data_IF_575892927557
#
_entry.id   IF_575892927557
#
_cell.length_a   1.000
_cell.length_b   1.000
_cell.length_c   1.000
_cell.angle_alpha   90.00
_cell.angle_beta   90.00
_cell.angle_gamma   90.00
#
_symmetry.space_group_name_H-M   'P 1'
#
loop_
_entity.id
_entity.type
_entity.pdbx_description
1 polymer ?
#
# COMPACT_ATOMS: atom_id res chain seq x y z
N UNK A 1 -40.26 -7.62 -30.03
CA UNK A 1 -41.11 -8.56 -31.09
C UNK A 1 -39.61 -9.81 -31.29
N UNK A 2 -38.64 -9.40 -31.73
CA UNK A 2 -37.43 -10.21 -32.22
C UNK A 2 -37.04 -10.48 -30.28
N UNK A 3 -36.68 -9.87 -29.73
CA UNK A 3 -36.44 -10.50 -28.44
C UNK A 3 -37.45 -11.72 -27.54
N UNK A 4 -38.81 -11.38 -27.52
CA UNK A 4 -39.90 -12.50 -27.27
C UNK A 4 -39.90 -13.30 -28.20
N UNK A 5 -39.83 -13.58 -29.61
CA UNK A 5 -39.57 -14.62 -30.21
C UNK A 5 -38.38 -15.37 -29.94
N UNK A 6 -36.86 -15.03 -29.44
CA UNK A 6 -35.87 -15.90 -29.21
C UNK A 6 -35.97 -16.30 -27.76
N UNK A 7 -36.57 -15.32 -26.82
CA UNK A 7 -36.65 -16.20 -25.42
C UNK A 7 -37.88 -16.81 -25.64
N UNK A 8 -39.09 -17.27 -26.33
CA UNK A 8 -39.68 -18.22 -26.41
C UNK A 8 -39.45 -19.50 -26.79
N UNK A 9 -38.54 -19.50 -28.04
CA UNK A 9 -37.80 -20.67 -28.41
C UNK A 9 -36.96 -21.28 -27.48
N UNK A 10 -35.78 -20.54 -26.66
CA UNK A 10 -35.25 -21.09 -25.66
C UNK A 10 -35.90 -21.74 -24.50
N UNK A 11 -36.99 -20.99 -24.34
CA UNK A 11 -37.96 -21.61 -22.75
C UNK A 11 -38.17 -23.12 -23.31
N UNK A 12 -39.16 -23.13 -24.98
CA UNK A 12 -39.60 -24.11 -25.31
C UNK A 12 -38.32 -25.01 -25.58
N UNK A 13 -37.17 -25.36 -26.26
CA UNK A 13 -36.13 -26.14 -25.99
C UNK A 13 -35.50 -26.63 -24.62
N UNK A 14 -35.58 -25.79 -23.67
CA UNK A 14 -35.02 -26.23 -22.11
C UNK A 14 -36.49 -26.91 -21.50
N UNK A 15 -37.59 -26.45 -21.82
CA UNK A 15 -38.66 -27.50 -21.04
C UNK A 15 -38.45 -28.81 -21.67
N UNK A 16 -38.19 -28.88 -23.18
CA UNK A 16 -38.36 -30.19 -23.90
C UNK A 16 -37.08 -31.02 -23.16
N UNK A 17 -35.88 -30.48 -23.11
CA UNK A 17 -35.00 -31.09 -22.88
C UNK A 17 -34.46 -31.35 -21.18
N UNK A 18 -35.52 -31.23 -20.65
CA UNK A 18 -35.55 -31.26 -18.97
C UNK A 18 -34.04 -31.53 -18.33
N UNK A 19 -33.53 -33.21 -18.61
CA UNK A 19 -32.55 -33.96 -18.38
C UNK A 19 -30.60 -32.79 -19.36
N UNK A 20 -31.08 -32.74 -20.80
CA UNK A 20 -29.80 -31.98 -20.68
C UNK A 20 -29.50 -31.05 -20.44
N UNK A 21 -30.49 -29.72 -20.12
CA UNK A 21 -30.39 -28.39 -19.48
C UNK A 21 -29.80 -28.38 -17.46
N UNK A 22 -30.60 -29.53 -16.93
CA UNK A 22 -29.84 -29.50 -16.19
C UNK A 22 -28.49 -30.16 -15.96
N UNK A 23 -28.01 -30.55 -17.05
CA UNK A 23 -26.90 -31.47 -17.07
C UNK A 23 -26.12 -30.42 -17.62
N UNK A 24 -26.07 -29.64 -18.47
CA UNK A 24 -25.41 -28.13 -18.62
C UNK A 24 -25.36 -26.81 -17.71
N UNK A 25 -26.22 -26.46 -16.83
CA UNK A 25 -26.61 -26.25 -15.68
C UNK A 25 -25.55 -26.98 -14.59
N UNK A 26 -25.45 -27.89 -14.16
CA UNK A 26 -24.89 -28.81 -12.90
C UNK A 26 -23.13 -28.67 -13.71
N UNK A 27 -22.90 -28.43 -15.12
CA UNK A 27 -21.94 -28.14 -15.82
C UNK A 27 -21.23 -27.11 -15.18
N UNK A 28 -21.52 -26.02 -15.49
CA UNK A 28 -21.49 -24.48 -15.67
C UNK A 28 -20.70 -24.18 -14.14
N UNK A 29 -22.03 -24.74 -13.37
CA UNK A 29 -22.32 -25.02 -11.84
C UNK A 29 -20.91 -25.22 -11.50
N UNK A 30 -20.35 -26.34 -11.45
CA UNK A 30 -19.37 -27.11 -11.17
C UNK A 30 -18.12 -26.56 -11.81
N UNK A 31 -17.54 -26.12 -13.23
CA UNK A 31 -16.85 -25.28 -13.66
C UNK A 31 -16.71 -23.69 -13.03
N UNK A 32 -17.67 -23.44 -12.86
CA UNK A 32 -17.82 -22.05 -11.84
C UNK A 32 -16.87 -22.60 -10.46
N UNK A 33 -17.00 -22.99 -9.77
CA UNK A 33 -16.79 -23.52 -8.24
C UNK A 33 -15.59 -24.12 -8.27
N UNK A 34 -15.21 -25.06 -9.47
CA UNK A 34 -13.42 -24.74 -10.11
C UNK A 34 -12.82 -24.14 -10.14
N UNK A 35 -13.42 -23.35 -10.56
CA UNK A 35 -12.49 -21.21 -10.77
C UNK A 35 -12.48 -20.93 -9.76
N UNK A 36 -13.30 -20.99 -8.70
CA UNK A 36 -13.12 -20.56 -7.89
C UNK A 36 -11.78 -20.08 -6.82
N UNK A 37 -10.69 -21.47 -6.98
CA UNK A 37 -9.54 -21.11 -6.38
C UNK A 37 -8.84 -20.42 -7.25
N UNK A 38 -8.96 -20.47 -8.56
CA UNK A 38 -8.11 -19.67 -9.54
C UNK A 38 -8.04 -18.23 -9.69
N UNK A 39 -9.21 -17.73 -9.10
CA UNK A 39 -9.31 -16.24 -8.97
C UNK A 39 -8.38 -16.00 -7.49
N UNK A 40 -7.50 -14.96 -8.03
CA UNK A 40 -7.05 -13.93 -6.89
C UNK A 40 -7.92 -13.58 -5.87
N UNK A 41 -7.04 -13.62 -4.74
CA UNK A 41 -7.89 -13.22 -3.45
C UNK A 41 -7.26 -11.72 -3.04
N UNK A 42 -7.57 -11.21 -3.98
CA UNK A 42 -6.69 -9.56 -3.74
C UNK A 42 -7.61 -8.56 -2.86
N UNK A 43 -7.91 -8.57 -1.63
CA UNK A 43 -9.03 -7.40 -0.98
C UNK A 43 -9.22 -6.02 -2.10
N UNK A 44 -7.96 -5.69 -2.17
CA UNK A 44 -7.91 -4.47 -3.44
C UNK A 44 -7.12 -4.60 -4.23
N UNK A 45 -7.27 -3.65 -5.54
CA UNK A 45 -6.21 -3.85 -6.55
C UNK A 45 -5.07 -2.62 -5.78
N UNK A 46 -4.12 -2.89 -6.43
CA UNK A 46 -2.95 -1.85 -5.54
C UNK A 46 -3.41 -0.64 -6.02
N UNK A 47 -3.74 0.49 -5.41
CA UNK A 47 -3.64 1.62 -5.80
C UNK A 47 -2.47 2.56 -6.00
N UNK A 48 -2.12 2.97 -7.15
CA UNK A 48 -0.97 4.03 -7.61
C UNK A 48 -1.94 5.18 -7.40
N UNK A 49 -1.02 6.01 -6.63
CA UNK A 49 -1.47 7.46 -6.44
C UNK A 49 -0.31 8.67 -7.19
N UNK A 50 1.04 7.47 -7.99
CA UNK A 50 1.72 8.91 -8.38
C UNK A 50 2.61 9.56 -7.39
N UNK A 51 2.72 9.20 -5.75
CA UNK A 51 3.48 9.72 -5.30
C UNK A 51 3.72 8.69 -3.98
N UNK A 52 4.38 9.28 -3.40
CA UNK A 52 5.24 8.17 -1.74
C UNK A 52 5.13 9.57 -0.88
N UNK A 53 4.99 8.73 0.36
CA UNK A 53 5.19 9.35 1.74
C UNK A 53 6.32 8.71 2.76
N UNK A 54 7.22 8.76 2.62
CA UNK A 54 8.81 8.52 3.79
C UNK A 54 7.93 9.19 5.03
N UNK A 55 8.20 8.26 5.67
CA UNK A 55 8.11 8.54 7.28
C UNK A 55 9.00 8.01 8.41
N UNK A 56 10.09 8.90 8.86
CA UNK A 56 11.15 8.78 9.94
C UNK A 56 10.29 9.21 11.28
N UNK A 57 10.67 7.59 12.30
CA UNK A 57 10.75 8.16 13.36
C UNK A 57 11.48 7.98 14.21
N UNK A 58 12.06 8.98 14.97
CA UNK A 58 13.46 9.14 15.65
C UNK A 58 13.21 8.69 17.41
N UNK A 59 14.25 8.44 17.99
CA UNK A 59 14.07 7.98 19.71
C UNK A 59 13.12 9.27 20.16
N UNK A 60 12.89 9.17 21.19
CA UNK A 60 11.75 10.28 21.54
C UNK A 60 12.39 11.14 22.87
N UNK A 61 13.55 11.08 22.70
CA UNK A 61 14.50 11.97 23.24
C UNK A 61 15.22 13.11 22.20
N UNK A 62 15.00 13.05 21.03
CA UNK A 62 15.47 13.68 19.67
C UNK A 62 15.42 14.92 19.90
N UNK A 63 16.50 16.10 19.55
CA UNK A 63 15.24 17.53 19.54
C UNK A 63 14.93 17.59 18.48
N UNK A 64 13.81 18.56 18.24
CA UNK A 64 12.89 18.86 16.69
C UNK A 64 14.28 19.66 16.24
N UNK A 65 15.31 20.58 16.47
CA UNK A 65 16.32 20.78 16.03
C UNK A 65 16.89 19.88 14.98
N UNK A 66 17.48 18.73 15.80
CA UNK A 66 18.08 17.44 15.47
C UNK A 66 17.05 16.93 13.88
N UNK A 67 15.92 16.76 14.50
CA UNK A 67 14.91 16.07 12.93
C UNK A 67 14.82 16.65 12.39
N UNK A 68 14.65 18.46 12.24
CA UNK A 68 15.01 18.79 10.99
C UNK A 68 16.55 19.36 10.18
N UNK A 69 17.43 18.61 10.97
CA UNK A 69 18.81 18.38 10.12
C UNK A 69 18.79 17.14 9.53
N UNK A 70 18.16 16.36 10.24
CA UNK A 70 17.87 14.52 9.44
C UNK A 70 17.18 14.69 8.09
N UNK A 71 15.95 15.85 8.55
CA UNK A 71 15.41 16.44 7.30
C UNK A 71 15.96 16.66 6.02
N UNK A 72 16.74 17.90 6.46
CA UNK A 72 17.72 18.33 4.81
C UNK A 72 18.62 17.32 4.77
N UNK A 73 18.93 15.83 5.52
CA UNK A 73 19.72 15.15 4.92
C UNK A 73 18.80 14.34 4.21
N UNK A 74 17.60 13.86 4.39
CA UNK A 74 17.20 13.19 3.25
C UNK A 74 16.44 13.76 2.27
N UNK A 75 16.05 14.86 2.45
CA UNK A 75 16.09 15.62 1.11
C UNK A 75 16.75 15.39 0.12
N UNK A 76 18.16 15.26 0.60
CA UNK A 76 18.92 15.47 -0.73
C UNK A 76 19.50 14.30 -0.95
N UNK A 77 19.01 13.26 -0.45
CA UNK A 77 18.94 11.89 -0.77
C UNK A 77 18.34 11.78 -1.83
N UNK A 78 17.02 12.03 -1.47
CA UNK A 78 15.84 12.00 -2.42
C UNK A 78 15.73 12.78 -3.53
N UNK A 79 16.32 13.41 -3.42
CA UNK A 79 16.44 14.02 -4.82
C UNK A 79 17.47 13.69 -5.90
N UNK A 80 18.32 13.02 -5.53
CA UNK A 80 19.22 11.99 -6.16
C UNK A 80 18.70 11.30 -7.17
N UNK A 81 16.90 10.83 -6.53
CA UNK A 81 16.32 9.64 -7.51
C UNK A 81 15.82 10.75 -8.56
N UNK A 82 16.05 10.42 -10.18
CA UNK A 82 15.40 10.63 -11.29
C UNK A 82 13.98 10.76 -11.20
N UNK A 83 13.83 10.29 -10.75
CA UNK A 83 11.79 9.91 -10.99
C UNK A 83 11.07 10.13 -9.62
N UNK A 84 12.04 11.37 -8.79
CA UNK A 84 11.51 12.24 -8.13
C UNK A 84 10.95 13.60 -8.88
N UNK A 85 9.79 14.14 -8.71
CA UNK A 85 9.85 15.02 -9.20
C UNK A 85 9.65 16.91 -8.17
N UNK A 86 9.53 16.12 -7.21
CA UNK A 86 9.36 17.02 -5.51
C UNK A 86 9.52 16.54 -4.61
N UNK A 87 9.83 17.54 -3.30
CA UNK A 87 9.99 16.81 -1.69
C UNK A 87 9.88 17.69 -1.27
N UNK A 88 8.33 17.71 -0.28
CA UNK A 88 7.96 17.99 0.83
C UNK A 88 8.05 17.50 2.26
N UNK A 89 8.82 18.48 3.16
CA UNK A 89 9.08 18.17 4.45
C UNK A 89 8.52 18.82 5.95
N UNK A 90 7.71 18.00 6.27
CA UNK A 90 7.19 18.11 7.71
C UNK A 90 7.58 17.42 8.99
N UNK A 91 8.03 18.39 9.65
CA UNK A 91 8.96 17.87 10.79
C UNK A 91 8.26 18.05 12.49
N UNK A 92 7.89 17.38 13.12
CA UNK A 92 7.38 17.72 14.16
C UNK A 92 5.56 17.85 13.86
N UNK A 93 4.63 18.46 14.84
CA UNK A 93 2.94 18.66 14.73
C UNK A 93 3.09 20.09 14.96
N UNK A 94 2.00 20.63 14.37
CA UNK A 94 1.44 21.91 14.55
C UNK A 94 1.12 22.15 16.25
N UNK A 95 1.52 23.13 16.64
CA UNK A 95 1.11 23.58 18.38
C UNK A 95 -0.50 23.68 18.65
N UNK A 96 -1.14 23.15 17.95
CA UNK A 96 -2.45 23.36 17.75
C UNK A 96 -3.30 22.08 18.06
N UNK A 97 -2.50 21.16 18.71
CA UNK A 97 -2.83 19.96 18.74
C UNK A 97 -3.54 18.89 18.22
N UNK A 98 -3.86 19.43 17.08
CA UNK A 98 -5.00 18.90 15.57
C UNK A 98 -4.04 17.31 15.20
N UNK A 99 -3.35 17.61 15.50
CA UNK A 99 -1.80 16.24 14.96
C UNK A 99 -1.54 15.56 15.92
N UNK A 100 -1.86 13.98 16.50
CA UNK A 100 -0.92 13.11 17.29
C UNK A 100 -0.07 13.04 17.08
N UNK A 101 0.87 13.21 16.04
CA UNK A 101 2.49 12.82 15.99
C UNK A 101 3.31 13.53 17.02
N UNK A 102 4.60 12.70 17.12
CA UNK A 102 5.26 13.33 18.05
C UNK A 102 6.05 14.20 17.33
N UNK A 103 6.91 15.26 18.69
CA UNK A 103 8.05 15.68 18.01
C UNK A 103 9.23 14.94 17.14
N UNK A 104 9.50 14.06 17.68
CA UNK A 104 10.04 13.26 17.18
C UNK A 104 9.93 12.28 15.82
N UNK A 105 8.65 13.11 15.29
CA UNK A 105 8.41 12.39 13.34
C UNK A 105 8.77 13.32 12.35
N UNK A 106 9.16 12.77 11.44
CA UNK A 106 9.72 13.35 10.39
C UNK A 106 8.64 12.67 9.05
N UNK A 107 7.64 13.65 8.44
CA UNK A 107 7.27 13.21 7.44
C UNK A 107 7.38 14.22 6.35
N UNK A 108 7.98 13.11 4.76
CA UNK A 108 8.09 13.74 3.83
C UNK A 108 7.14 12.98 2.42
N UNK A 109 6.33 14.32 1.93
CA UNK A 109 5.75 13.75 0.33
C UNK A 109 6.55 14.26 -0.48
N UNK A 110 6.28 12.75 -1.55
CA UNK A 110 7.49 12.83 -2.74
C UNK A 110 6.51 12.70 -3.71
N UNK A 111 5.99 13.61 -4.82
CA UNK A 111 5.35 13.21 -5.84
C UNK A 111 6.10 12.64 -6.65
N UNK A 112 5.80 11.81 -7.48
CA UNK A 112 6.61 10.97 -8.74
C UNK A 112 6.55 11.53 -9.81
N UNK A 113 7.46 11.45 -10.64
CA UNK A 113 7.16 11.81 -11.93
C UNK A 113 6.45 10.95 -12.72
N UNK A 114 5.88 11.11 -14.02
CA UNK A 114 5.13 9.58 -14.90
C UNK A 114 6.12 9.24 -15.14
N UNK A 115 5.39 7.55 -14.70
CA UNK A 115 6.24 6.02 -14.96
C UNK A 115 6.85 6.43 -16.44
N UNK A 116 6.13 6.84 -17.48
CA UNK A 116 6.61 6.93 -18.40
C UNK A 116 7.96 7.89 -19.07
N UNK A 117 7.83 8.70 -17.97
CA UNK A 117 9.42 9.56 -18.20
C UNK A 117 10.26 8.86 -17.36
N UNK A 118 10.20 8.13 -16.63
CA UNK A 118 11.56 7.03 -15.51
C UNK A 118 12.58 6.57 -16.72
N UNK A 119 13.90 7.19 -16.45
CA UNK A 119 15.11 7.09 -16.83
C UNK A 119 14.79 5.09 -17.09
N UNK A 120 15.49 4.80 -18.26
CA UNK A 120 16.43 3.73 -18.51
C UNK A 120 17.08 3.53 -17.80
N UNK A 121 17.56 1.95 -16.76
CA UNK A 121 18.75 2.17 -16.20
C UNK A 121 19.35 1.19 -17.02
N UNK A 122 20.47 1.30 -17.38
CA UNK A 122 21.99 0.71 -17.55
C UNK A 122 21.99 -0.72 -17.03
N UNK A 123 21.75 -0.81 -16.10
CA UNK A 123 21.87 -2.49 -15.08
C UNK A 123 21.04 -3.02 -15.37
N UNK A 124 19.70 -2.75 -15.73
CA UNK A 124 18.51 -3.43 -15.61
C UNK A 124 17.94 -3.82 -17.43
N UNK A 125 18.74 -2.88 -18.22
CA UNK A 125 17.47 -2.28 -19.45
C UNK A 125 16.51 -2.28 -19.45
N UNK A 126 15.50 -1.42 -18.55
CA UNK A 126 14.82 -0.77 -18.30
C UNK A 126 14.17 0.28 -17.32
N UNK A 127 13.21 1.12 -17.28
CA UNK A 127 12.72 1.70 -15.90
C UNK A 127 12.54 0.46 -14.60
N UNK A 128 12.80 1.61 -13.60
CA UNK A 128 12.51 1.01 -11.67
C UNK A 128 10.80 0.96 -12.20
N UNK A 129 10.79 -0.77 -11.38
CA UNK A 129 9.17 -0.62 -10.88
C UNK A 129 9.02 0.50 -9.46
N UNK A 130 7.85 0.83 -9.76
CA UNK A 130 7.58 1.81 -8.30
C UNK A 130 8.49 1.02 -6.54
N UNK A 131 8.16 -0.39 -7.00
CA UNK A 131 8.89 -1.40 -5.63
C UNK A 131 10.11 -1.16 -5.69
N UNK A 132 10.61 -1.25 -6.83
CA UNK A 132 12.45 -1.22 -7.06
C UNK A 132 13.03 0.11 -6.43
N UNK A 133 11.92 1.35 -6.99
CA UNK A 133 12.35 2.51 -5.94
C UNK A 133 12.23 2.56 -4.82
N UNK A 134 11.19 2.14 -4.26
CA UNK A 134 10.81 1.96 -2.85
C UNK A 134 12.21 1.14 -1.84
N UNK A 135 12.68 0.41 -2.66
CA UNK A 135 13.57 -0.52 -2.28
C UNK A 135 14.95 0.26 -1.97
N UNK A 136 15.32 1.01 -3.27
CA UNK A 136 16.78 1.57 -3.33
C UNK A 136 16.18 2.80 -2.22
N UNK A 137 15.18 3.80 -2.21
CA UNK A 137 15.24 4.26 -0.95
C UNK A 137 15.58 4.16 0.13
N UNK A 138 14.84 3.14 0.21
CA UNK A 138 15.11 2.72 1.92
C UNK A 138 16.41 2.00 2.07
N UNK A 139 16.92 0.98 1.35
CA UNK A 139 18.31 1.04 1.54
C UNK A 139 19.17 2.33 1.67
N UNK A 140 18.90 3.52 1.28
CA UNK A 140 19.91 4.45 0.86
C UNK A 140 19.48 5.28 2.02
N UNK A 141 18.13 5.52 2.78
CA UNK A 141 18.37 6.54 3.50
C UNK A 141 18.50 5.59 4.98
N UNK A 142 18.22 4.59 5.24
CA UNK A 142 18.32 3.51 6.46
C UNK A 142 19.88 3.81 6.68
N UNK A 143 21.35 3.42 5.51
CA UNK A 143 22.06 3.53 5.72
C UNK A 143 22.92 4.95 5.71
N UNK A 144 21.87 6.05 5.60
CA UNK A 144 22.87 7.54 5.63
C UNK A 144 22.52 7.69 6.46
N UNK A 145 20.97 7.93 7.49
CA UNK A 145 20.45 8.36 8.76
C UNK A 145 19.56 7.15 9.64
N UNK A 146 21.13 6.31 10.22
CA UNK A 146 20.73 5.34 11.27
C UNK A 146 19.90 5.99 12.66
N UNK A 147 19.43 5.02 13.40
CA UNK A 147 18.55 5.21 14.49
C UNK A 147 17.32 5.75 14.38
N UNK A 148 16.68 5.65 13.05
CA UNK A 148 15.31 6.38 12.84
C UNK A 148 14.65 4.77 12.62
N UNK A 149 13.52 4.60 12.69
CA UNK A 149 12.19 3.60 11.51
C UNK A 149 12.03 3.89 10.95
N UNK A 150 12.20 3.83 9.50
CA UNK A 150 11.56 4.12 8.43
C UNK A 150 10.41 3.38 7.53
N UNK A 151 9.67 4.28 6.95
CA UNK A 151 8.46 3.80 6.43
C UNK A 151 8.02 4.42 5.41
N UNK A 152 8.04 3.61 4.21
CA UNK A 152 7.46 4.48 2.83
C UNK A 152 6.22 3.72 2.58
N UNK A 153 5.17 4.51 2.49
CA UNK A 153 3.55 4.19 1.92
C UNK A 153 3.06 5.57 1.27
N UNK A 154 1.28 5.01 0.70
CA UNK A 154 1.00 6.08 0.12
C UNK A 154 -0.33 6.30 0.77
N UNK A 155 -0.37 7.65 0.68
CA UNK A 155 -1.29 8.26 1.49
C UNK A 155 -2.97 7.97 1.43
N UNK A 156 -3.52 7.32 0.62
CA UNK A 156 -4.77 7.03 -0.01
C UNK A 156 -4.52 5.59 0.64
N UNK A 157 -3.96 4.66 0.30
CA UNK A 157 -4.15 3.44 0.79
C UNK A 157 -4.02 3.16 2.29
N UNK A 158 -3.46 4.08 2.92
CA UNK A 158 -2.78 4.21 4.42
C UNK A 158 -4.29 4.61 4.98
N UNK A 159 -5.04 5.31 4.71
CA UNK A 159 -5.85 5.89 4.92
C UNK A 159 -7.44 5.00 4.69
N UNK A 160 -7.04 4.01 3.65
CA UNK A 160 -8.43 3.42 3.56
C UNK A 160 -7.79 2.24 3.96
N UNK A 161 -6.83 1.82 4.30
CA UNK A 161 -6.17 0.43 5.11
C UNK A 161 -6.36 0.65 7.13
N UNK A 162 -6.28 1.94 7.42
CA UNK A 162 -6.66 2.47 8.58
C UNK A 162 -7.97 2.45 8.95
N UNK A 163 -9.09 2.64 7.60
CA UNK A 163 -10.38 2.60 8.03
C UNK A 163 -10.91 1.34 7.78
N UNK A 164 -10.50 0.18 7.46
CA UNK A 164 -11.06 -0.78 7.58
C UNK A 164 -10.23 -1.71 8.32
N UNK A 165 -9.51 -1.65 8.62
CA UNK A 165 -8.41 -2.46 9.89
C UNK A 165 -7.49 -2.04 11.20
N UNK A 166 -7.77 -0.40 11.11
CA UNK A 166 -7.34 0.35 12.32
C UNK A 166 -6.24 0.47 12.17
N UNK A 167 -5.34 0.07 11.29
CA UNK A 167 -4.20 0.31 11.20
C UNK A 167 -3.76 0.55 9.62
N UNK A 168 -2.26 1.25 9.81
CA UNK A 168 -1.69 1.89 8.28
C UNK A 168 -0.54 0.15 8.29
N UNK A 169 -1.15 -0.57 7.32
CA UNK A 169 0.14 -1.18 6.84
C UNK A 169 -1.09 -3.12 6.54
N UNK A 170 -0.43 -3.34 5.24
CA UNK A 170 -1.07 -4.51 4.96
C UNK A 170 -1.10 -5.81 6.32
N UNK A 171 -0.19 -6.19 7.20
CA UNK A 171 0.11 -7.23 8.36
C UNK A 171 -0.47 -6.07 9.18
N UNK A 172 -0.75 -6.58 10.58
CA UNK A 172 -0.65 -6.37 11.71
C UNK A 172 -1.16 -7.38 13.00
N UNK A 173 -0.31 -7.31 13.50
CA UNK A 173 -0.51 -8.17 15.10
C UNK A 173 -0.77 -7.26 16.39
N UNK A 174 -2.31 -7.52 17.05
CA UNK A 174 -3.04 -6.91 17.60
C UNK A 174 -2.79 -7.71 18.94
N UNK A 175 -2.13 -6.99 19.91
CA UNK A 175 -1.73 -7.60 21.47
C UNK A 175 -2.77 -6.80 22.72
N UNK A 176 -3.81 -7.92 22.92
CA UNK A 176 -4.62 -7.02 23.46
C UNK A 176 -4.07 -7.02 25.54
N UNK A 177 -4.40 -6.50 26.22
CA UNK A 177 -4.36 -7.00 27.80
C UNK A 177 -4.39 -6.36 28.20
N UNK A 178 -4.65 -5.86 29.88
CA UNK A 178 -5.23 -5.08 30.72
C UNK A 178 -3.27 -4.35 31.31
N UNK A 179 -1.83 -4.89 31.08
CA UNK A 179 -0.97 -4.44 31.79
C UNK A 179 0.21 -4.46 30.40
N UNK A 180 0.29 -3.07 30.70
CA UNK A 180 1.23 -2.24 29.28
C UNK A 180 2.40 -3.01 29.11
N UNK A 181 3.33 -3.19 30.19
CA UNK A 181 4.19 -4.03 30.75
C UNK A 181 4.63 -5.27 29.49
N UNK A 182 3.34 -6.37 30.09
CA UNK A 182 3.21 -7.59 29.28
C UNK A 182 3.42 -7.55 27.57
N UNK A 183 2.01 -6.49 27.48
CA UNK A 183 1.40 -6.25 26.44
C UNK A 183 3.44 -5.85 25.38
N UNK A 184 4.07 -4.86 26.12
CA UNK A 184 5.24 -4.38 25.24
C UNK A 184 5.85 -5.33 25.27
N UNK A 185 6.42 -6.21 25.90
CA UNK A 185 7.00 -7.58 26.29
C UNK A 185 6.74 -8.58 25.24
N UNK A 186 5.64 -8.85 25.08
CA UNK A 186 4.89 -9.88 23.77
C UNK A 186 4.83 -9.21 22.26
N UNK A 187 4.69 -8.08 22.10
CA UNK A 187 5.10 -7.21 20.92
C UNK A 187 6.02 -7.22 20.41
N UNK A 188 7.93 -7.30 21.42
CA UNK A 188 8.75 -7.16 21.26
C UNK A 188 9.11 -8.54 20.84
N UNK A 189 8.51 -9.71 21.21
CA UNK A 189 8.55 -10.91 21.04
C UNK A 189 8.65 -11.99 19.32
N UNK A 190 7.29 -10.61 18.96
CA UNK A 190 6.70 -11.32 17.79
C UNK A 190 7.38 -11.01 17.11
#
# INVERSE_FOLDING_TARGET
RFVHWFFMGQLKWVLNHRVGTSAILLAVLTATLAALPMLGREFMPELEEGNMVIRGTFPANISLDEVAVNAKRLRAIIVEFPEVELIASQVGRPDDGTDPTGINELQCFVPLRPIQSWPVRSDIGRPRTKRELVDAISARVEGAIPGASWDISQIIRDNVMESLSGVKGENSIKVFGPDLQELETIATEI
#
